data_IF_201924975896
#
_entry.id   IF_201924975896
#
_cell.length_a   1.000
_cell.length_b   1.000
_cell.length_c   1.000
_cell.angle_alpha   90.00
_cell.angle_beta   90.00
_cell.angle_gamma   90.00
#
_symmetry.space_group_name_H-M   'P 1'
#
loop_
_entity.id
_entity.type
_entity.pdbx_description
1 polymer ?
#
# COMPACT_ATOMS: atom_id res chain seq x y z
N UNK A 1 -1.85 -62.99 -31.01
CA UNK A 1 -1.18 -61.47 -31.61
C UNK A 1 -2.63 -60.69 -30.99
N UNK A 2 -1.94 -59.84 -29.84
CA UNK A 2 -2.75 -58.89 -29.42
C UNK A 2 -2.34 -57.78 -29.86
N UNK A 3 -3.48 -56.80 -30.49
CA UNK A 3 -2.99 -55.27 -30.75
C UNK A 3 -3.57 -54.32 -30.02
N UNK A 4 -3.01 -53.83 -29.28
CA UNK A 4 -3.68 -52.62 -28.27
C UNK A 4 -3.88 -51.54 -29.16
N UNK A 5 -4.74 -50.88 -28.86
CA UNK A 5 -6.11 -50.00 -29.87
C UNK A 5 -5.62 -48.64 -28.71
N UNK A 6 -4.49 -48.09 -28.77
CA UNK A 6 -4.07 -46.53 -27.98
C UNK A 6 -5.45 -45.81 -28.71
N UNK A 7 -6.31 -45.34 -28.06
CA UNK A 7 -7.15 -44.24 -27.97
C UNK A 7 -6.49 -43.09 -27.62
N UNK A 8 -6.01 -41.61 -28.79
CA UNK A 8 -5.80 -40.34 -27.98
C UNK A 8 -6.53 -39.77 -28.11
N UNK A 9 -7.02 -39.68 -27.02
CA UNK A 9 -8.00 -38.09 -26.57
C UNK A 9 -7.35 -36.81 -26.31
N UNK A 10 -7.43 -36.31 -27.62
CA UNK A 10 -7.07 -34.35 -27.81
C UNK A 10 -7.93 -33.77 -27.14
N UNK A 11 -7.62 -33.39 -25.57
CA UNK A 11 -8.47 -32.14 -24.69
C UNK A 11 -8.50 -30.93 -25.32
N UNK A 12 -9.19 -30.20 -26.35
CA UNK A 12 -9.38 -28.68 -27.17
C UNK A 12 -9.68 -28.26 -25.53
N UNK A 13 -8.76 -27.08 -24.72
CA UNK A 13 -8.76 -26.72 -24.02
C UNK A 13 -9.53 -25.08 -24.38
N UNK A 14 -10.93 -25.02 -24.31
CA UNK A 14 -11.13 -23.25 -24.82
C UNK A 14 -10.60 -22.46 -24.08
N UNK A 15 -9.37 -21.59 -24.56
CA UNK A 15 -9.29 -20.43 -23.77
C UNK A 15 -10.75 -19.55 -24.05
N UNK A 16 -11.67 -19.57 -22.89
CA UNK A 16 -12.50 -18.43 -22.98
C UNK A 16 -11.78 -17.00 -22.11
N UNK A 17 -11.29 -16.33 -23.46
CA UNK A 17 -10.83 -14.97 -23.31
C UNK A 17 -12.03 -14.10 -22.65
N UNK A 18 -11.69 -14.01 -21.35
CA UNK A 18 -12.87 -12.91 -20.61
C UNK A 18 -11.66 -11.35 -20.96
N UNK A 19 -12.57 -10.51 -22.01
CA UNK A 19 -12.41 -8.72 -22.10
C UNK A 19 -12.07 -8.53 -20.82
N UNK A 20 -10.96 -8.34 -20.17
CA UNK A 20 -10.65 -7.21 -19.18
C UNK A 20 -12.00 -5.77 -19.09
N UNK A 21 -12.53 -5.71 -18.74
CA UNK A 21 -13.17 -3.93 -18.91
C UNK A 21 -12.28 -3.24 -17.53
N UNK A 22 -11.89 -2.77 -18.38
CA UNK A 22 -10.92 -1.60 -17.44
C UNK A 22 -12.03 -0.46 -17.17
N UNK A 23 -12.44 -1.05 -15.32
CA UNK A 23 -13.55 -0.30 -15.25
C UNK A 23 -12.97 1.41 -14.97
N UNK A 24 -13.80 2.26 -15.67
CA UNK A 24 -13.65 3.57 -15.92
C UNK A 24 -13.71 4.10 -15.06
N UNK A 25 -14.19 3.62 -13.80
CA UNK A 25 -14.03 4.18 -12.35
C UNK A 25 -13.06 4.81 -12.26
N UNK A 26 -11.28 4.37 -12.44
CA UNK A 26 -10.18 4.95 -12.06
C UNK A 26 -9.54 6.23 -12.52
N UNK A 27 -10.23 6.78 -13.51
CA UNK A 27 -9.93 7.97 -14.18
C UNK A 27 -10.51 9.11 -13.63
N UNK A 28 -11.59 9.48 -12.73
CA UNK A 28 -12.45 10.26 -11.56
C UNK A 28 -11.62 9.72 -10.63
N UNK A 29 -11.45 8.62 -9.96
CA UNK A 29 -10.97 8.68 -8.94
C UNK A 29 -9.40 9.26 -8.69
N UNK A 30 -8.61 8.77 -9.49
CA UNK A 30 -7.20 9.55 -9.84
C UNK A 30 -7.04 11.04 -9.08
N UNK A 31 -7.95 11.87 -9.69
CA UNK A 31 -8.02 13.28 -9.40
C UNK A 31 -8.21 12.90 -7.49
N UNK A 32 -9.39 12.70 -7.07
CA UNK A 32 -9.58 12.57 -5.99
C UNK A 32 -8.86 12.10 -5.28
N UNK A 33 -7.86 11.00 -5.52
CA UNK A 33 -6.94 10.52 -4.00
C UNK A 33 -5.42 11.62 -4.64
N UNK A 34 -5.20 12.05 -5.92
CA UNK A 34 -4.88 13.18 -6.30
C UNK A 34 -4.50 14.52 -5.41
N UNK A 35 -5.77 14.70 -5.07
CA UNK A 35 -6.40 15.83 -4.52
C UNK A 35 -5.99 15.44 -3.17
N UNK A 36 -6.44 14.16 -2.20
CA UNK A 36 -6.29 13.98 -0.90
C UNK A 36 -4.60 13.87 -0.11
N UNK A 37 -3.94 13.61 -1.28
CA UNK A 37 -2.51 13.14 -1.19
C UNK A 37 -1.97 14.67 -1.04
N UNK A 38 -2.14 15.67 -1.97
CA UNK A 38 -1.61 17.14 -2.32
C UNK A 38 -1.98 18.04 -0.89
N UNK A 39 -2.93 18.02 -0.50
CA UNK A 39 -3.49 18.69 0.78
C UNK A 39 -2.89 17.66 1.52
N UNK A 40 -2.82 16.48 1.90
CA UNK A 40 -2.17 15.90 3.18
C UNK A 40 -0.60 15.91 3.62
N UNK A 41 -0.11 16.33 2.38
CA UNK A 41 1.74 16.54 2.37
C UNK A 41 1.56 17.87 2.89
N UNK A 42 0.62 19.23 2.01
CA UNK A 42 0.15 20.41 2.00
C UNK A 42 0.12 21.25 3.64
N UNK A 43 -0.31 20.25 4.28
CA UNK A 43 -0.83 20.51 5.51
C UNK A 43 0.05 20.02 6.52
N UNK A 44 1.02 18.57 6.19
CA UNK A 44 1.24 18.51 6.76
C UNK A 44 3.23 18.96 7.35
N UNK A 45 3.40 19.77 5.81
CA UNK A 45 4.47 20.39 5.62
C UNK A 45 4.51 21.65 6.25
N UNK A 46 3.27 22.14 6.15
CA UNK A 46 2.94 23.56 6.89
C UNK A 46 2.90 23.44 8.70
N UNK A 47 2.90 22.40 9.07
CA UNK A 47 2.55 22.28 10.59
C UNK A 47 1.50 22.38 10.62
N UNK A 48 0.08 22.55 9.70
CA UNK A 48 -1.03 22.48 10.23
C UNK A 48 -1.78 21.19 10.80
N UNK A 49 -1.69 21.03 12.05
CA UNK A 49 -2.72 19.80 12.62
C UNK A 49 -3.97 19.54 12.64
N UNK A 50 -4.58 20.66 12.71
CA UNK A 50 -6.04 21.08 12.57
C UNK A 50 -6.39 20.51 11.24
N UNK A 51 -5.87 21.50 10.11
CA UNK A 51 -6.52 20.82 8.92
C UNK A 51 -5.83 19.88 8.33
N UNK A 52 -4.99 19.45 8.54
CA UNK A 52 -4.42 17.91 8.15
C UNK A 52 -5.73 16.88 8.76
N UNK A 53 -6.07 16.79 10.23
CA UNK A 53 -7.06 16.12 10.89
C UNK A 53 -8.56 16.43 9.83
N UNK A 54 -8.37 17.23 9.44
CA UNK A 54 -10.43 17.76 9.05
C UNK A 54 -10.15 16.97 7.37
N UNK A 55 -8.77 17.14 6.78
CA UNK A 55 -8.59 16.54 5.62
C UNK A 55 -8.51 14.66 5.95
N UNK A 56 -7.90 14.31 6.61
CA UNK A 56 -8.18 13.21 6.72
C UNK A 56 -9.40 12.38 7.01
N UNK A 57 -10.18 13.22 8.08
CA UNK A 57 -11.24 12.62 7.99
C UNK A 57 -12.05 12.99 6.90
N UNK A 58 -12.20 13.91 6.27
CA UNK A 58 -12.73 14.03 4.87
C UNK A 58 -12.53 13.01 3.56
N UNK A 59 -11.25 12.40 3.80
CA UNK A 59 -10.76 11.29 2.86
C UNK A 59 -10.90 10.08 3.51
N UNK A 60 -11.49 10.29 4.90
CA UNK A 60 -11.58 8.74 5.14
C UNK A 60 -10.73 7.65 5.48
N UNK A 61 -9.26 9.12 5.41
CA UNK A 61 -8.32 8.18 5.83
C UNK A 61 -7.80 8.02 7.25
N UNK A 62 -7.47 6.62 8.41
CA UNK A 62 -7.55 6.85 9.67
C UNK A 62 -5.79 7.48 9.53
N UNK A 63 -6.08 7.62 11.07
CA UNK A 63 -4.20 8.18 11.42
C UNK A 63 -3.03 7.67 11.05
N UNK A 64 -3.67 6.21 11.46
CA UNK A 64 -3.04 4.86 11.42
C UNK A 64 -2.17 4.72 10.13
N UNK A 65 -3.37 4.61 9.33
CA UNK A 65 -3.38 4.48 7.46
C UNK A 65 -2.16 5.55 7.13
N UNK A 66 -2.64 6.65 7.36
CA UNK A 66 -1.78 7.85 7.14
C UNK A 66 -0.27 8.10 7.37
N UNK A 67 -0.18 7.39 8.51
CA UNK A 67 1.20 7.26 9.02
C UNK A 67 1.69 6.01 8.16
N UNK A 68 1.12 5.13 8.13
CA UNK A 68 1.46 3.32 7.55
C UNK A 68 1.83 3.70 6.14
N UNK A 69 0.98 4.19 5.36
CA UNK A 69 0.27 4.30 4.05
C UNK A 69 1.16 5.56 3.24
N UNK A 70 0.29 6.66 3.73
CA UNK A 70 1.04 7.76 3.07
C UNK A 70 2.05 8.22 2.78
N UNK A 71 2.61 9.02 1.54
CA UNK A 71 3.92 8.97 1.18
C UNK A 71 3.92 10.52 0.60
N UNK A 72 4.96 11.36 1.19
CA UNK A 72 5.07 12.99 0.74
C UNK A 72 6.39 12.99 0.34
N UNK A 73 6.44 13.35 -0.93
CA UNK A 73 7.85 13.15 -1.67
C UNK A 73 8.93 12.13 -1.38
N UNK A 74 8.07 10.87 -1.66
CA UNK A 74 9.01 9.48 -1.52
C UNK A 74 9.43 9.65 -0.33
N UNK A 75 8.76 10.46 0.52
CA UNK A 75 8.79 10.32 2.24
C UNK A 75 7.56 9.63 2.83
N UNK A 76 7.79 8.88 4.20
CA UNK A 76 6.68 8.25 4.95
C UNK A 76 6.16 9.77 5.11
N UNK A 77 4.79 9.40 5.90
CA UNK A 77 4.61 11.18 5.98
C UNK A 77 5.03 11.61 7.33
N UNK A 78 5.48 10.86 8.88
CA UNK A 78 5.51 11.07 9.72
C UNK A 78 7.13 11.86 9.60
N UNK A 79 8.00 10.82 8.61
CA UNK A 79 9.55 11.37 8.45
C UNK A 79 9.49 12.17 7.38
N UNK A 80 8.46 12.51 6.57
CA UNK A 80 8.39 13.92 6.00
C UNK A 80 8.26 15.01 6.75
N UNK A 81 7.08 14.83 7.79
CA UNK A 81 6.86 16.10 8.89
C UNK A 81 7.86 16.47 9.70
N UNK A 82 8.61 15.50 10.01
CA UNK A 82 10.22 15.55 11.02
C UNK A 82 11.42 16.08 9.94
N UNK A 83 11.20 15.86 8.61
CA UNK A 83 12.30 17.04 7.59
C UNK A 83 11.74 18.12 7.29
N UNK A 84 10.34 18.31 7.53
CA UNK A 84 9.87 19.88 7.52
C UNK A 84 9.61 20.60 8.59
N UNK A 85 10.25 20.20 10.00
CA UNK A 85 10.10 20.66 10.94
C UNK A 85 8.83 21.17 11.25
N UNK A 86 7.71 20.05 11.29
CA UNK A 86 6.23 20.23 11.45
C UNK A 86 6.14 19.37 12.75
N UNK A 87 6.74 19.90 13.76
CA UNK A 87 6.10 19.49 15.36
C UNK A 87 5.27 18.93 15.72
N UNK A 88 4.44 20.03 15.57
CA UNK A 88 2.59 19.93 16.19
C UNK A 88 2.37 18.75 15.12
N UNK A 89 2.46 18.18 14.10
CA UNK A 89 1.60 17.40 12.97
C UNK A 89 2.70 16.07 13.44
N UNK A 90 3.54 16.20 13.85
CA UNK A 90 4.67 15.00 14.46
C UNK A 90 4.65 14.85 15.78
N UNK A 91 3.89 15.50 16.73
CA UNK A 91 3.12 15.18 18.28
C UNK A 91 1.94 14.39 17.87
N UNK A 92 0.95 14.53 16.92
CA UNK A 92 -0.70 14.29 16.88
C UNK A 92 0.15 12.73 16.49
N UNK A 93 0.39 12.75 15.35
CA UNK A 93 1.36 11.50 14.91
C UNK A 93 1.79 10.44 14.91
N UNK A 94 3.31 11.01 15.76
CA UNK A 94 4.16 9.65 16.60
C UNK A 94 3.61 8.92 17.15
N UNK A 95 2.31 8.47 17.85
CA UNK A 95 1.85 7.36 18.33
C UNK A 95 1.12 6.62 17.99
N UNK A 96 0.90 7.34 16.56
CA UNK A 96 0.76 6.17 15.22
C UNK A 96 2.01 5.14 14.78
N UNK A 97 3.01 5.95 14.68
CA UNK A 97 4.24 5.21 14.43
C UNK A 97 4.21 3.66 14.84
N UNK A 98 4.17 2.49 14.29
CA UNK A 98 4.37 1.36 14.48
C UNK A 98 6.45 1.28 14.28
N UNK A 99 6.49 1.02 15.94
CA UNK A 99 8.11 0.29 16.09
C UNK A 99 8.09 -0.62 15.23
N UNK A 100 9.26 -0.74 14.25
CA UNK A 100 9.42 -1.61 13.01
C UNK A 100 9.36 -2.71 14.01
N UNK A 101 8.20 -3.71 13.68
CA UNK A 101 7.99 -4.96 13.95
C UNK A 101 8.91 -5.69 14.50
N UNK A 102 9.45 -6.11 15.31
CA UNK A 102 10.52 -7.01 16.21
C UNK A 102 11.24 -7.62 15.29
N UNK A 103 12.22 -7.41 14.49
CA UNK A 103 13.00 -7.73 13.05
C UNK A 103 12.91 -9.20 13.07
N UNK A 104 12.49 -10.35 12.48
CA UNK A 104 12.27 -11.68 12.86
C UNK A 104 13.49 -11.86 11.81
N UNK A 105 14.91 -12.47 12.46
CA UNK A 105 15.77 -13.09 11.54
C UNK A 105 15.30 -14.72 11.75
N UNK A 106 15.42 -15.08 10.05
CA UNK A 106 15.07 -16.38 10.41
C UNK A 106 16.51 -17.08 9.63
N UNK A 107 17.08 -18.17 10.26
CA UNK A 107 18.11 -18.72 10.11
C UNK A 107 18.07 -20.16 9.68
N UNK A 108 18.60 -20.43 8.67
CA UNK A 108 18.52 -22.05 8.25
C UNK A 108 19.57 -22.76 9.46
N UNK A 109 19.62 -23.63 9.69
CA UNK A 109 20.47 -24.59 10.17
C UNK A 109 20.72 -25.91 9.52
N UNK A 110 21.60 -26.07 8.68
CA UNK A 110 21.49 -27.77 7.88
C UNK A 110 22.74 -28.70 9.52
N UNK A 111 21.84 -29.62 9.59
CA UNK A 111 22.57 -30.48 10.17
C UNK A 111 23.59 -30.85 10.00
N UNK A 112 24.90 -31.63 10.50
CA UNK A 112 25.66 -31.86 10.03
C UNK A 112 25.71 -33.29 9.17
N UNK A 113 26.41 -33.67 7.97
CA UNK A 113 26.83 -34.98 7.47
C UNK A 113 27.38 -35.98 8.32
N UNK A 114 27.17 -37.24 8.54
CA UNK A 114 27.87 -37.93 9.03
C UNK A 114 28.66 -39.03 8.27
#
# INVERSE_FOLDING_TARGET
>A
MKRYLTLTSIIAAALLAVPAAADSRFIKEGSYLHTALVEVCTHTRNDQPGKLFNTLREYRISKQSAVDKVMCNKQQLLTFARNNDAQRVVAMLQRYERLPERKVTISDITAPAN
#
